data_IF_087906386811
#
_entry.id   IF_087906386811
#
_cell.length_a   1.000
_cell.length_b   1.000
_cell.length_c   1.000
_cell.angle_alpha   90.00
_cell.angle_beta   90.00
_cell.angle_gamma   90.00
#
_symmetry.space_group_name_H-M   'P 1'
#
loop_
_entity.id
_entity.type
_entity.pdbx_description
1 polymer ?
#
# COMPACT_ATOMS: atom_id res chain seq x y z
N UNK A 1 34.42 5.70 -4.48
CA UNK A 1 34.31 5.68 -5.87
C UNK A 1 34.56 3.89 -5.88
N UNK A 2 35.27 2.88 -5.06
CA UNK A 2 35.91 1.62 -5.36
C UNK A 2 34.69 0.92 -4.94
N UNK A 3 33.88 1.23 -4.05
CA UNK A 3 32.56 0.37 -3.49
C UNK A 3 31.75 0.14 -4.74
N UNK A 4 31.21 1.22 -4.95
CA UNK A 4 30.27 1.53 -5.63
C UNK A 4 31.10 0.66 -7.51
N UNK A 5 32.23 0.59 -8.27
CA UNK A 5 32.63 0.01 -9.15
C UNK A 5 32.68 -1.77 -8.33
N UNK A 6 32.86 -2.35 -7.47
CA UNK A 6 33.01 -3.44 -7.53
C UNK A 6 31.51 -4.43 -6.86
N UNK A 7 30.72 -3.42 -6.44
CA UNK A 7 29.36 -3.91 -6.33
C UNK A 7 28.77 -3.87 -8.12
N UNK A 8 29.11 -3.10 -8.78
CA UNK A 8 28.62 -3.15 -10.71
C UNK A 8 29.73 -4.43 -11.44
N UNK A 9 30.72 -4.56 -10.64
CA UNK A 9 31.29 -5.84 -11.22
C UNK A 9 30.67 -7.27 -10.82
N UNK A 10 30.40 -7.03 -9.53
CA UNK A 10 29.41 -8.61 -8.69
C UNK A 10 28.36 -9.02 -8.89
N UNK A 11 27.27 -7.53 -9.38
CA UNK A 11 26.22 -7.79 -10.14
C UNK A 11 26.33 -7.77 -11.60
N UNK A 12 27.41 -7.85 -12.12
CA UNK A 12 27.60 -7.98 -13.81
C UNK A 12 27.97 -9.58 -13.71
N UNK A 13 28.36 -10.24 -12.74
CA UNK A 13 29.27 -11.46 -12.50
C UNK A 13 27.45 -12.27 -12.02
N UNK A 14 27.18 -12.28 -11.43
CA UNK A 14 25.89 -12.44 -10.32
C UNK A 14 24.82 -12.82 -11.54
N UNK A 15 24.78 -11.89 -12.03
CA UNK A 15 23.51 -11.81 -13.75
C UNK A 15 23.88 -12.76 -14.28
N UNK A 16 25.13 -13.15 -14.71
CA UNK A 16 25.66 -13.87 -16.16
C UNK A 16 25.28 -15.55 -15.52
N UNK A 17 26.27 -15.39 -14.29
CA UNK A 17 25.74 -17.16 -13.41
C UNK A 17 23.85 -17.16 -13.21
N UNK A 18 23.24 -16.17 -12.74
CA UNK A 18 21.19 -16.49 -13.07
C UNK A 18 21.14 -16.56 -14.26
N UNK A 19 21.66 -15.78 -15.21
CA UNK A 19 21.02 -16.09 -16.51
C UNK A 19 21.26 -18.11 -16.98
N UNK A 20 22.46 -17.93 -17.19
CA UNK A 20 22.88 -19.34 -17.51
C UNK A 20 21.69 -20.60 -16.14
N UNK A 21 21.38 -20.42 -15.14
CA UNK A 21 20.81 -21.49 -14.04
C UNK A 21 19.08 -21.28 -14.57
N UNK A 22 18.78 -20.25 -14.80
CA UNK A 22 17.66 -19.65 -15.23
C UNK A 22 17.07 -19.65 -16.25
N UNK A 23 17.83 -18.96 -17.22
CA UNK A 23 17.61 -18.73 -18.69
C UNK A 23 17.29 -17.16 -18.52
N UNK A 24 17.00 -16.79 -20.29
CA UNK A 24 16.87 -15.27 -19.87
C UNK A 24 15.24 -15.05 -20.56
N UNK A 25 14.82 -14.05 -20.19
CA UNK A 25 13.32 -13.82 -20.17
C UNK A 25 13.49 -12.94 -21.62
N UNK A 26 13.21 -13.96 -23.00
CA UNK A 26 13.20 -13.03 -24.12
C UNK A 26 11.54 -12.19 -24.56
N UNK A 27 10.50 -12.80 -24.19
CA UNK A 27 9.22 -12.50 -24.39
C UNK A 27 8.19 -12.90 -23.83
N UNK A 28 7.28 -12.14 -24.42
CA UNK A 28 5.76 -11.84 -23.21
C UNK A 28 4.60 -13.21 -23.93
N UNK A 29 4.14 -13.46 -23.45
CA UNK A 29 2.35 -14.33 -23.57
C UNK A 29 1.14 -13.66 -22.85
N UNK A 30 0.29 -13.81 -23.59
CA UNK A 30 -0.76 -13.45 -22.97
C UNK A 30 -1.40 -14.56 -22.71
N UNK A 31 -1.96 -13.84 -21.29
CA UNK A 31 -2.76 -15.08 -20.66
C UNK A 31 -3.60 -15.91 -21.01
N UNK A 32 -4.33 -15.78 -21.93
CA UNK A 32 -5.56 -16.36 -23.11
C UNK A 32 -4.90 -17.29 -23.68
N UNK A 33 -3.25 -17.27 -23.83
CA UNK A 33 -3.01 -18.07 -25.08
C UNK A 33 -2.38 -20.11 -24.00
N UNK A 34 -2.23 -19.79 -22.77
CA UNK A 34 -1.95 -20.67 -22.16
C UNK A 34 -2.95 -21.97 -21.33
N UNK A 35 -3.14 -23.02 -21.41
CA UNK A 35 -4.55 -23.99 -20.69
C UNK A 35 -3.94 -23.47 -19.50
N UNK A 36 -2.58 -23.51 -19.00
CA UNK A 36 -1.87 -23.25 -17.68
C UNK A 36 -2.41 -21.88 -16.84
N UNK A 37 -3.20 -21.23 -17.73
CA UNK A 37 -3.36 -19.90 -17.08
C UNK A 37 -5.05 -19.97 -16.81
N UNK A 38 -5.57 -19.98 -16.19
CA UNK A 38 -7.14 -20.00 -15.58
C UNK A 38 -7.41 -18.82 -14.90
N UNK A 39 -8.27 -17.79 -15.43
CA UNK A 39 -8.72 -16.55 -15.55
C UNK A 39 -10.14 -16.60 -15.10
N UNK A 40 -10.35 -15.47 -13.76
CA UNK A 40 -11.89 -15.54 -13.19
C UNK A 40 -11.92 -14.11 -13.48
N UNK A 41 -12.88 -13.58 -14.11
CA UNK A 41 -13.37 -12.26 -14.08
C UNK A 41 -14.28 -12.09 -12.84
N UNK A 42 -14.27 -10.76 -12.00
CA UNK A 42 -14.90 -10.74 -10.96
C UNK A 42 -15.67 -9.34 -11.46
N UNK A 43 -16.43 -9.45 -11.42
CA UNK A 43 -17.67 -7.79 -11.68
C UNK A 43 -18.24 -7.53 -10.22
N UNK A 44 -17.43 -6.48 -9.86
CA UNK A 44 -17.64 -5.86 -8.87
C UNK A 44 -19.15 -5.47 -9.12
N UNK A 45 -18.90 -4.44 -9.93
CA UNK A 45 -20.22 -3.61 -10.43
C UNK A 45 -20.15 -3.33 -12.03
N UNK A 46 -21.19 -2.20 -12.38
CA UNK A 46 -21.51 -1.89 -14.08
C UNK A 46 -19.44 -1.73 -14.47
N UNK A 47 -19.13 -0.88 -13.69
CA UNK A 47 -17.89 -0.12 -14.26
C UNK A 47 -16.64 -1.10 -14.12
N UNK A 48 -16.53 -1.65 -12.99
CA UNK A 48 -15.47 -2.18 -12.45
C UNK A 48 -15.12 -3.47 -12.18
N UNK A 49 -14.37 -4.05 -13.07
CA UNK A 49 -14.23 -5.93 -13.01
C UNK A 49 -12.96 -6.14 -12.87
N UNK A 50 -12.34 -6.84 -12.11
CA UNK A 50 -10.95 -7.81 -11.85
C UNK A 50 -10.92 -8.68 -12.04
N UNK A 51 -9.82 -9.25 -12.41
CA UNK A 51 -9.40 -10.93 -12.72
C UNK A 51 -8.57 -10.85 -11.47
N UNK A 52 -8.74 -12.71 -11.71
CA UNK A 52 -7.74 -13.49 -10.72
C UNK A 52 -7.68 -14.49 -11.23
N UNK A 53 -6.25 -14.59 -11.56
CA UNK A 53 -5.46 -15.64 -12.52
C UNK A 53 -4.34 -16.70 -11.63
N UNK A 54 -4.75 -18.05 -11.87
CA UNK A 54 -4.79 -18.86 -11.24
C UNK A 54 -3.75 -19.81 -12.39
N UNK A 55 -2.53 -19.86 -12.19
CA UNK A 55 -1.06 -20.27 -12.83
C UNK A 55 -0.61 -21.73 -12.43
N UNK A 56 -0.84 -22.59 -13.24
CA UNK A 56 0.16 -23.69 -12.86
C UNK A 56 1.57 -23.83 -13.15
N UNK A 57 2.47 -24.21 -11.76
CA UNK A 57 3.79 -24.41 -12.26
C UNK A 57 4.62 -22.57 -12.56
N UNK A 58 3.32 -21.85 -11.78
CA UNK A 58 4.23 -20.37 -12.30
C UNK A 58 5.26 -19.86 -11.12
N UNK A 59 6.18 -19.40 -12.15
CA UNK A 59 7.36 -18.00 -11.29
C UNK A 59 6.46 -16.92 -10.89
N UNK A 60 7.14 -16.59 -10.61
CA UNK A 60 7.19 -15.07 -9.55
C UNK A 60 8.74 -14.65 -9.64
N UNK A 61 8.87 -12.97 -9.88
CA UNK A 61 10.09 -12.74 -9.38
C UNK A 61 9.66 -11.20 -9.01
N UNK A 62 10.20 -10.49 -8.16
CA UNK A 62 9.80 -8.99 -7.91
C UNK A 62 11.34 -8.33 -7.47
N UNK A 63 10.99 -7.17 -7.93
CA UNK A 63 12.10 -6.08 -7.11
C UNK A 63 11.14 -5.49 -5.90
N UNK A 64 9.92 -5.98 -5.40
CA UNK A 64 9.06 -5.63 -4.29
C UNK A 64 8.39 -4.31 -4.80
N UNK A 65 9.12 -2.87 -5.51
CA UNK A 65 8.35 -1.87 -5.42
C UNK A 65 7.68 -1.54 -6.89
N UNK A 66 8.73 -1.56 -7.97
CA UNK A 66 8.47 -0.92 -9.37
C UNK A 66 8.14 -2.37 -10.25
N UNK A 67 8.55 -3.44 -9.64
CA UNK A 67 8.50 -4.71 -10.91
C UNK A 67 8.20 -6.06 -10.10
N UNK A 68 6.70 -6.42 -10.87
CA UNK A 68 6.45 -7.70 -10.73
C UNK A 68 6.72 -8.28 -11.92
N UNK A 69 6.95 -9.54 -11.99
CA UNK A 69 7.34 -10.79 -13.23
C UNK A 69 6.42 -11.83 -12.69
N UNK A 70 5.64 -12.19 -13.64
CA UNK A 70 4.39 -13.53 -13.47
C UNK A 70 5.26 -14.34 -15.00
N UNK A 71 5.78 -15.31 -14.83
CA UNK A 71 6.63 -16.48 -15.76
C UNK A 71 6.32 -17.39 -15.80
N UNK A 72 6.03 -17.92 -17.35
CA UNK A 72 5.58 -19.28 -17.47
C UNK A 72 6.83 -19.70 -18.75
N UNK A 73 7.60 -20.47 -18.48
CA UNK A 73 8.49 -20.87 -19.48
C UNK A 73 9.23 -19.96 -20.27
N UNK A 74 9.47 -19.18 -19.20
CA UNK A 74 10.71 -18.11 -19.83
C UNK A 74 10.30 -16.43 -20.26
N UNK A 75 8.94 -16.87 -20.59
CA UNK A 75 8.04 -15.76 -20.71
C UNK A 75 7.32 -15.07 -19.90
N UNK A 76 7.19 -13.72 -19.86
CA UNK A 76 6.55 -12.72 -18.85
C UNK A 76 5.05 -13.06 -19.75
N UNK A 77 4.11 -13.33 -18.26
CA UNK A 77 2.37 -13.33 -18.32
C UNK A 77 2.36 -11.77 -18.60
N UNK A 78 1.71 -11.37 -19.73
CA UNK A 78 0.98 -9.87 -19.74
C UNK A 78 -0.54 -10.20 -19.49
N UNK A 79 -0.66 -9.22 -18.17
CA UNK A 79 -1.57 -8.64 -17.21
C UNK A 79 -1.56 -9.07 -15.66
N UNK A 80 -1.26 -10.61 -15.42
CA UNK A 80 -0.74 -10.36 -13.79
C UNK A 80 0.63 -9.85 -13.79
N UNK A 81 1.42 -9.25 -14.58
CA UNK A 81 2.44 -8.83 -14.40
C UNK A 81 2.74 -7.25 -14.72
N UNK A 82 3.29 -6.50 -13.65
CA UNK A 82 3.09 -5.29 -13.56
C UNK A 82 4.54 -4.61 -13.43
N UNK A 83 4.90 -3.41 -13.94
CA UNK A 83 6.03 -2.69 -13.81
C UNK A 83 5.57 -1.19 -13.91
N UNK A 84 5.77 -0.53 -12.92
CA UNK A 84 5.87 0.69 -12.42
C UNK A 84 7.02 1.66 -12.97
N UNK A 85 6.91 2.98 -13.70
CA UNK A 85 7.34 3.80 -14.09
C UNK A 85 7.37 5.11 -13.51
N UNK A 86 7.92 5.91 -13.52
CA UNK A 86 7.53 7.71 -13.53
C UNK A 86 7.90 8.00 -14.37
N UNK A 87 6.94 8.89 -14.82
CA UNK A 87 6.91 10.08 -15.95
C UNK A 87 7.14 11.47 -15.83
N UNK A 88 6.76 12.17 -16.14
CA UNK A 88 6.55 13.73 -16.55
C UNK A 88 5.54 14.46 -15.07
N UNK A 89 6.01 15.05 -15.10
CA UNK A 89 5.36 15.65 -13.58
C UNK A 89 5.34 15.02 -12.24
N UNK A 90 6.65 13.62 -12.01
CA UNK A 90 6.16 12.77 -10.66
C UNK A 90 4.88 12.03 -10.97
N UNK A 91 4.46 11.66 -12.03
CA UNK A 91 3.25 11.18 -12.29
C UNK A 91 4.34 9.38 -12.28
N UNK A 92 3.02 8.32 -11.78
CA UNK A 92 3.56 7.11 -11.48
C UNK A 92 2.27 6.55 -12.33
N UNK A 93 2.75 5.46 -13.58
CA UNK A 93 2.28 5.14 -14.43
C UNK A 93 2.40 3.31 -14.47
N UNK A 94 1.89 2.48 -14.78
CA UNK A 94 2.08 0.87 -15.25
C UNK A 94 2.58 1.18 -17.07
N UNK A 95 3.65 0.80 -17.32
CA UNK A 95 4.06 0.98 -18.45
C UNK A 95 4.23 -0.34 -19.26
N UNK A 96 4.44 -0.10 -20.70
CA UNK A 96 4.43 -1.74 -21.67
C UNK A 96 5.90 -2.66 -20.30
N UNK A 97 4.91 -3.98 -21.13
CA UNK A 97 5.77 -5.24 -20.50
C UNK A 97 7.05 -4.88 -20.98
N UNK A 98 7.69 -4.63 -21.79
CA UNK A 98 8.79 -5.04 -22.11
C UNK A 98 9.67 -3.90 -21.29
N UNK A 99 8.73 -2.89 -20.43
CA UNK A 99 9.80 -2.19 -19.57
C UNK A 99 10.42 -3.06 -18.75
N UNK A 100 9.69 -3.93 -18.34
CA UNK A 100 9.76 -5.21 -17.07
C UNK A 100 11.36 -5.27 -16.84
N UNK A 101 11.58 -5.06 -16.03
CA UNK A 101 13.43 -5.78 -15.57
C UNK A 101 13.55 -6.80 -15.37
N UNK A 102 12.86 -7.60 -15.50
CA UNK A 102 13.70 -9.35 -15.92
C UNK A 102 13.75 -9.01 -17.81
N UNK A 103 13.65 -8.66 -18.48
CA UNK A 103 14.22 -8.37 -19.83
C UNK A 103 15.85 -8.19 -19.98
N UNK A 104 16.27 -7.14 -19.42
CA UNK A 104 17.71 -6.51 -18.93
C UNK A 104 17.79 -7.17 -17.61
N UNK A 105 17.51 -7.63 -16.84
CA UNK A 105 18.26 -8.50 -16.02
C UNK A 105 18.25 -9.98 -15.94
N UNK A 106 17.08 -10.22 -16.15
CA UNK A 106 16.93 -11.70 -15.75
C UNK A 106 16.41 -11.90 -14.88
N UNK A 107 16.36 -13.01 -13.40
CA UNK A 107 15.92 -13.12 -12.35
C UNK A 107 16.86 -12.97 -11.78
N UNK A 108 17.58 -12.68 -11.15
CA UNK A 108 19.08 -12.67 -10.60
C UNK A 108 18.63 -12.69 -9.00
N UNK A 109 18.09 -13.61 -8.48
CA UNK A 109 17.75 -14.50 -7.52
C UNK A 109 17.69 -15.71 -6.79
N UNK A 110 17.77 -16.65 -5.93
CA UNK A 110 17.60 -17.92 -5.81
C UNK A 110 16.33 -17.93 -5.76
N UNK A 111 16.02 -19.15 -6.92
CA UNK A 111 14.54 -19.72 -7.23
C UNK A 111 14.28 -20.60 -5.77
N UNK A 112 13.20 -20.07 -5.14
CA UNK A 112 12.04 -20.73 -3.97
C UNK A 112 11.20 -21.81 -4.53
N UNK A 113 11.59 -23.38 -4.54
CA UNK A 113 10.30 -24.16 -5.31
C UNK A 113 9.61 -24.41 -3.90
N UNK A 114 7.85 -23.87 -4.10
CA UNK A 114 6.97 -24.42 -2.86
C UNK A 114 5.76 -25.34 -3.38
N UNK A 115 5.97 -26.48 -2.72
CA UNK A 115 5.20 -27.15 -3.22
C UNK A 115 3.83 -27.04 -2.93
N UNK A 116 3.09 -26.16 -3.48
CA UNK A 116 1.65 -25.43 -2.85
C UNK A 116 1.10 -24.51 -3.38
N UNK A 117 0.01 -23.85 -3.10
CA UNK A 117 -0.48 -23.01 -3.41
C UNK A 117 0.16 -21.33 -2.64
N UNK A 118 0.29 -20.65 -3.97
CA UNK A 118 0.80 -19.15 -3.48
C UNK A 118 0.16 -18.18 -3.61
N UNK A 119 -0.85 -17.61 -3.12
CA UNK A 119 -1.56 -16.56 -3.06
C UNK A 119 -0.28 -15.19 -3.19
N UNK A 120 -0.05 -14.57 -4.07
CA UNK A 120 0.83 -13.11 -4.07
C UNK A 120 -0.21 -12.10 -4.10
N UNK A 121 0.02 -11.37 -3.00
CA UNK A 121 -0.30 -9.88 -2.33
C UNK A 121 0.64 -8.95 -3.16
N UNK A 122 1.80 -9.17 -3.64
CA UNK A 122 2.64 -8.39 -4.05
C UNK A 122 1.74 -7.23 -5.36
N UNK A 123 2.34 -6.11 -4.79
CA UNK A 123 1.88 -4.13 -5.57
C UNK A 123 3.05 -3.31 -4.87
N UNK A 124 3.15 -2.69 -6.31
CA UNK A 124 4.43 -1.63 -6.63
C UNK A 124 4.43 -0.99 -4.97
N UNK A 125 3.61 0.00 -4.61
CA UNK A 125 3.53 1.13 -3.29
C UNK A 125 3.32 0.10 -2.29
N UNK A 126 3.02 -0.82 -2.38
CA UNK A 126 3.15 -2.33 -0.85
C UNK A 126 4.43 -2.69 -0.40
N UNK A 127 5.33 -3.02 -1.38
CA UNK A 127 6.60 -3.26 -1.10
C UNK A 127 7.29 -1.91 -0.21
N UNK A 128 7.02 -1.00 0.07
CA UNK A 128 7.76 0.30 1.01
C UNK A 128 7.14 0.58 1.85
N UNK A 129 6.43 -0.22 2.71
CA UNK A 129 6.05 -0.71 3.93
C UNK A 129 4.83 0.52 4.49
N UNK A 130 4.32 1.21 3.46
CA UNK A 130 3.32 2.74 3.37
C UNK A 130 2.16 1.77 4.02
N UNK A 131 1.39 1.96 5.28
CA UNK A 131 0.41 1.83 6.12
C UNK A 131 -0.58 2.13 4.71
N UNK A 132 -0.93 3.02 4.24
CA UNK A 132 -1.63 3.96 2.82
C UNK A 132 -1.83 2.58 2.03
N UNK A 133 -0.58 1.98 1.22
CA UNK A 133 -0.79 1.24 0.24
C UNK A 133 -0.91 -0.68 1.26
N UNK A 134 -0.34 -0.64 2.10
CA UNK A 134 -0.98 -1.48 2.86
C UNK A 134 -2.36 -2.07 2.80
N UNK A 135 -3.24 -0.91 3.09
CA UNK A 135 -4.57 -0.87 3.70
C UNK A 135 -4.71 -1.20 2.02
N UNK A 136 -4.49 -0.27 1.35
CA UNK A 136 -5.80 -0.11 0.21
C UNK A 136 -5.05 -0.79 -0.83
N UNK A 137 -4.02 -1.26 -0.94
CA UNK A 137 -3.00 -1.82 -2.03
C UNK A 137 -3.02 -3.42 -1.94
N UNK A 138 -2.86 -3.91 -0.73
CA UNK A 138 -2.25 -4.98 -0.05
C UNK A 138 -3.33 -6.10 -0.43
N UNK A 139 -3.82 -5.68 1.17
CA UNK A 139 -4.98 -6.18 2.26
C UNK A 139 -6.17 -6.53 0.83
N UNK A 140 -6.90 -5.47 0.33
CA UNK A 140 -7.70 -6.26 -0.51
C UNK A 140 -7.89 -7.02 -1.70
N UNK A 141 -6.71 -7.34 -1.76
CA UNK A 141 -6.45 -8.50 -2.57
C UNK A 141 -6.80 -10.34 -2.10
N UNK A 142 -7.11 -9.92 -0.96
CA UNK A 142 -7.75 -11.24 0.32
C UNK A 142 -9.43 -11.30 -0.26
N UNK A 143 -10.02 -10.25 -0.42
CA UNK A 143 -11.48 -9.74 -1.04
C UNK A 143 -11.24 -10.13 -2.17
N UNK A 144 -10.79 -9.77 -3.14
CA UNK A 144 -10.68 -10.16 -4.62
C UNK A 144 -10.29 -11.76 -4.86
N UNK A 145 -9.76 -12.39 -4.03
CA UNK A 145 -8.92 -13.74 -3.86
C UNK A 145 -10.34 -14.44 -3.58
N UNK A 146 -10.98 -14.11 -2.20
CA UNK A 146 -11.88 -15.07 -1.79
C UNK A 146 -13.06 -14.93 -2.24
N UNK A 147 -13.88 -14.27 -3.55
CA UNK A 147 -14.54 -14.35 -4.40
C UNK A 147 -13.96 -15.49 -4.90
N UNK A 148 -12.70 -15.93 -5.24
CA UNK A 148 -12.83 -16.62 -6.52
C UNK A 148 -12.28 -17.97 -5.57
N UNK A 149 -11.52 -18.48 -4.66
CA UNK A 149 -10.78 -19.34 -4.11
C UNK A 149 -11.18 -19.37 -2.93
N UNK A 150 -11.25 -20.55 -2.32
CA UNK A 150 -10.90 -20.32 -0.88
C UNK A 150 -9.93 -20.13 -0.53
N UNK A 151 -10.19 -19.41 0.06
CA UNK A 151 -8.64 -18.27 1.32
C UNK A 151 -7.72 -19.73 1.81
N UNK A 152 -9.04 -20.83 2.94
CA UNK A 152 -8.09 -21.82 3.87
C UNK A 152 -7.04 -23.15 2.79
N UNK A 153 -7.47 -23.36 1.41
CA UNK A 153 -6.68 -24.17 1.07
C UNK A 153 -5.46 -23.42 0.62
N UNK A 154 -5.05 -21.92 0.67
CA UNK A 154 -3.68 -21.31 -0.05
C UNK A 154 -2.57 -22.13 1.31
N UNK A 155 -1.67 -22.45 0.74
CA UNK A 155 -0.62 -22.89 1.69
C UNK A 155 0.33 -21.76 2.01
N UNK A 156 0.77 -21.17 1.01
CA UNK A 156 1.29 -19.81 1.26
C UNK A 156 0.73 -18.53 0.91
N UNK A 157 1.04 -17.48 1.70
CA UNK A 157 0.45 -16.02 1.68
C UNK A 157 2.19 -15.35 0.80
N UNK A 158 2.34 -15.00 -0.30
CA UNK A 158 3.47 -13.86 -0.15
C UNK A 158 3.08 -12.49 -0.52
N UNK A 159 3.67 -12.05 0.80
CA UNK A 159 3.63 -10.39 1.13
C UNK A 159 4.86 -9.47 0.73
N UNK A 160 4.08 -8.32 0.72
CA UNK A 160 5.73 -7.34 0.46
C UNK A 160 6.89 -7.25 1.71
N UNK A 161 6.07 -7.13 2.91
CA UNK A 161 6.65 -7.19 3.68
C UNK A 161 5.78 -7.83 5.25
N UNK A 162 6.80 -8.18 6.12
CA UNK A 162 6.36 -8.37 7.52
C UNK A 162 6.71 -7.79 9.00
N UNK A 163 7.82 -6.86 8.07
CA UNK A 163 8.39 -5.84 9.21
C UNK A 163 7.18 -4.83 10.38
N UNK A 164 6.95 -4.60 9.95
CA UNK A 164 5.99 -3.46 10.54
C UNK A 164 4.68 -4.16 11.71
N UNK A 165 4.52 -3.76 12.48
CA UNK A 165 3.50 -4.01 13.28
C UNK A 165 1.89 -4.37 12.79
N UNK A 166 1.72 -3.17 12.08
CA UNK A 166 0.38 -2.89 11.79
C UNK A 166 0.08 -4.53 10.53
N UNK A 167 1.01 -4.82 10.13
CA UNK A 167 1.25 -6.09 8.98
C UNK A 167 0.72 -7.36 9.62
N UNK A 168 1.53 -7.23 10.49
CA UNK A 168 1.17 -8.35 11.50
C UNK A 168 -0.29 -8.45 12.11
N UNK A 169 -0.79 -7.60 12.61
CA UNK A 169 -1.88 -7.44 13.61
C UNK A 169 -3.05 -7.30 13.04
N UNK A 170 -2.84 -6.75 11.42
CA UNK A 170 -4.19 -7.15 10.32
C UNK A 170 -4.06 -8.30 9.76
N UNK A 171 -3.03 -9.40 9.54
CA UNK A 171 -3.16 -10.45 9.43
C UNK A 171 -3.80 -11.25 10.06
N UNK A 172 -3.40 -11.38 11.65
CA UNK A 172 -3.85 -12.03 13.28
C UNK A 172 -5.16 -11.47 13.06
N UNK A 173 -6.08 -10.42 12.62
CA UNK A 173 -7.49 -9.92 12.51
C UNK A 173 -8.17 -10.41 11.41
N UNK A 174 -6.97 -11.26 10.42
CA UNK A 174 -7.97 -11.72 8.96
C UNK A 174 -7.84 -13.74 9.17
N UNK A 175 -7.63 -13.95 10.28
CA UNK A 175 -7.04 -15.05 10.46
C UNK A 175 -6.59 -15.97 9.84
N UNK A 176 -4.87 -14.99 9.30
CA UNK A 176 -4.07 -15.61 8.74
C UNK A 176 -3.21 -16.66 9.14
N UNK A 177 -3.14 -17.83 9.23
CA UNK A 177 -2.03 -18.40 9.86
C UNK A 177 -0.61 -18.46 9.95
N UNK A 178 0.35 -17.88 11.13
CA UNK A 178 1.32 -17.25 10.80
C UNK A 178 2.71 -18.37 9.88
N UNK A 179 2.50 -19.29 10.41
CA UNK A 179 3.63 -20.49 9.36
C UNK A 179 3.00 -20.34 7.91
N UNK A 180 1.81 -19.81 7.26
CA UNK A 180 1.39 -19.29 5.92
C UNK A 180 2.08 -17.80 5.26
N UNK A 181 2.97 -17.22 6.12
CA UNK A 181 3.07 -16.06 5.96
C UNK A 181 4.69 -16.16 5.39
N UNK A 182 4.38 -15.83 4.07
CA UNK A 182 6.22 -15.40 3.66
C UNK A 182 6.16 -14.30 3.53
N UNK A 183 7.66 -13.60 3.31
CA UNK A 183 7.81 -12.17 3.02
C UNK A 183 8.65 -12.23 1.63
N UNK A 184 8.42 -11.31 1.03
CA UNK A 184 9.23 -11.14 -0.80
C UNK A 184 10.66 -10.40 -0.06
N UNK A 185 10.61 -10.23 1.10
CA UNK A 185 12.15 -9.55 1.51
C UNK A 185 13.29 -10.97 1.42
N UNK A 186 12.59 -12.16 1.55
CA UNK A 186 13.43 -13.65 1.79
C UNK A 186 12.83 -14.29 0.35
N UNK A 187 11.91 -13.84 -0.34
CA UNK A 187 10.83 -15.33 -1.59
C UNK A 187 10.73 -13.91 -2.49
N UNK A 188 12.14 -13.38 -3.03
CA UNK A 188 11.78 -12.59 -4.15
C UNK A 188 11.57 -13.01 -5.47
N UNK A 189 12.14 -14.67 -5.91
CA UNK A 189 12.26 -15.18 -6.66
C UNK A 189 11.51 -17.02 -6.48
N UNK A 190 10.25 -16.72 -6.65
CA UNK A 190 9.10 -18.53 -6.56
C UNK A 190 9.22 -18.74 -7.44
N UNK A 191 8.98 -20.20 -7.49
CA UNK A 191 8.29 -21.19 -8.47
C UNK A 191 6.67 -21.82 -7.48
N UNK A 192 5.91 -22.20 -7.57
CA UNK A 192 4.17 -22.39 -6.79
C UNK A 192 4.04 -23.66 -8.18
N UNK A 193 3.40 -24.61 -7.61
CA UNK A 193 2.81 -25.36 -7.91
C UNK A 193 1.56 -24.86 -8.34
N UNK A 194 0.89 -23.98 -7.72
CA UNK A 194 -0.11 -23.30 -8.19
C UNK A 194 0.28 -21.52 -8.12
N UNK A 195 0.21 -20.85 -8.31
CA UNK A 195 0.55 -18.85 -8.33
C UNK A 195 -0.41 -18.64 -8.45
N UNK A 196 -1.37 -17.69 -7.60
CA UNK A 196 -3.01 -17.20 -7.74
C UNK A 196 -2.41 -15.55 -7.17
N UNK A 197 -2.75 -14.94 -8.22
CA UNK A 197 -2.70 -13.19 -8.19
C UNK A 197 -3.75 -12.65 -8.59
N UNK A 198 -4.13 -11.34 -7.93
CA UNK A 198 -5.51 -10.63 -8.86
C UNK A 198 -5.12 -9.14 -9.29
N UNK A 199 -5.46 -8.74 -10.34
CA UNK A 199 -5.10 -7.20 -10.66
C UNK A 199 -5.37 -6.54 -9.23
N UNK A 200 -4.72 -5.35 -9.33
CA UNK A 200 -4.32 -4.23 -8.75
C UNK A 200 -5.74 -3.89 -8.00
N UNK A 201 -5.93 -3.94 -6.88
CA UNK A 201 -7.58 -3.71 -6.09
C UNK A 201 -7.52 -2.18 -6.78
N UNK A 202 -6.55 -0.81 -6.73
CA UNK A 202 -6.49 0.18 -6.96
C UNK A 202 -6.54 1.03 -8.44
N UNK A 203 -5.50 0.35 -8.91
CA UNK A 203 -4.86 0.57 -10.62
C UNK A 203 -5.69 0.69 -10.88
N UNK A 204 -6.49 0.62 -12.13
CA UNK A 204 -7.46 0.57 -12.75
C UNK A 204 -7.39 1.24 -14.20
N UNK A 205 -7.04 2.35 -14.00
CA UNK A 205 -6.74 3.32 -15.35
C UNK A 205 -5.31 3.19 -16.01
N UNK A 206 -4.49 2.64 -15.35
CA UNK A 206 -3.24 2.54 -15.81
C UNK A 206 -2.28 3.46 -15.41
N UNK A 207 -2.75 4.39 -14.87
CA UNK A 207 -2.00 5.64 -13.92
C UNK A 207 -2.46 5.93 -12.39
N UNK A 208 -1.20 5.22 -11.92
CA UNK A 208 -1.10 4.98 -10.59
C UNK A 208 -1.46 6.19 -9.48
N UNK A 209 -0.88 7.32 -10.12
CA UNK A 209 -0.99 8.58 -9.23
C UNK A 209 -2.29 9.12 -9.26
N UNK A 210 -2.92 9.02 -10.38
CA UNK A 210 -4.32 9.51 -10.31
C UNK A 210 -5.42 8.29 -9.63
N UNK A 211 -4.75 6.79 -9.85
CA UNK A 211 -5.84 5.91 -9.44
C UNK A 211 -5.71 5.71 -7.46
N UNK A 212 -4.43 6.09 -7.18
CA UNK A 212 -4.28 6.44 -5.48
C UNK A 212 -5.29 7.54 -5.11
N UNK A 213 -5.79 8.23 -5.91
CA UNK A 213 -6.46 10.26 -5.47
C UNK A 213 -7.96 8.99 -5.57
N UNK A 214 -8.40 8.13 -5.55
CA UNK A 214 -9.74 7.87 -5.56
C UNK A 214 -10.05 6.16 -5.66
N UNK A 215 -9.88 5.86 -4.37
CA UNK A 215 -9.98 4.72 -3.72
C UNK A 215 -11.21 3.97 -4.09
N UNK A 216 -11.86 2.90 -4.81
CA UNK A 216 -12.80 2.33 -4.92
C UNK A 216 -13.74 1.84 -4.07
N UNK A 217 -14.79 1.99 -3.78
CA UNK A 217 -16.16 2.14 -2.56
C UNK A 217 -16.14 0.38 -2.22
N UNK A 218 -16.29 -0.54 -2.62
CA UNK A 218 -15.65 -1.91 -2.39
C UNK A 218 -14.59 -1.93 -1.66
N UNK A 219 -13.45 -1.37 -1.26
CA UNK A 219 -12.29 -1.50 -0.89
C UNK A 219 -12.83 -1.05 0.51
N UNK A 220 -13.58 -0.18 0.76
CA UNK A 220 -14.03 0.65 1.90
C UNK A 220 -15.00 -0.41 2.46
N UNK A 221 -16.10 -1.05 1.79
CA UNK A 221 -16.43 -1.55 2.27
C UNK A 221 -16.05 -2.85 2.92
N UNK A 222 -14.99 -3.63 1.86
CA UNK A 222 -14.85 -4.37 2.66
C UNK A 222 -13.57 -4.51 3.92
N UNK A 223 -12.89 -3.07 4.14
CA UNK A 223 -12.25 -3.07 5.13
C UNK A 223 -13.14 -2.95 6.60
N UNK A 224 -14.32 -2.54 6.44
CA UNK A 224 -15.41 -2.26 7.24
C UNK A 224 -15.78 -3.42 7.53
N UNK A 225 -16.13 -4.49 6.90
CA UNK A 225 -16.57 -5.54 7.02
C UNK A 225 -15.85 -6.86 8.32
N UNK A 226 -14.07 -6.51 7.25
CA UNK A 226 -13.39 -7.17 7.93
C UNK A 226 -12.92 -6.71 9.23
N UNK A 227 -12.46 -5.53 9.60
CA UNK A 227 -11.65 -4.99 10.82
C UNK A 227 -12.84 -4.24 11.67
N UNK A 228 -13.85 -3.84 11.15
CA UNK A 228 -14.55 -2.97 12.46
C UNK A 228 -16.29 -4.05 12.75
N UNK A 229 -17.25 -4.49 11.09
CA UNK A 229 -18.06 -4.99 11.92
C UNK A 229 -17.97 -6.36 12.51
N UNK A 230 -16.73 -6.88 12.64
CA UNK A 230 -16.44 -8.45 13.20
C UNK A 230 -15.53 -8.39 14.43
N UNK A 231 -15.04 -6.99 14.94
CA UNK A 231 -14.16 -7.16 16.06
C UNK A 231 -14.26 -6.04 17.04
N UNK A 232 -15.68 -4.86 16.83
CA UNK A 232 -16.22 -4.59 17.86
C UNK A 232 -16.80 -5.03 19.30
N UNK A 233 -16.09 -4.98 20.27
CA UNK A 233 -16.80 -5.53 21.64
C UNK A 233 -16.87 -4.44 22.59
N UNK A 234 -16.10 -3.31 22.24
CA UNK A 234 -16.11 -2.31 23.27
C UNK A 234 -18.14 -1.22 23.48
N UNK A 235 -18.36 -1.57 24.26
CA UNK A 235 -19.79 -0.58 24.90
C UNK A 235 -18.98 0.92 25.29
N UNK A 236 -17.78 1.46 25.35
CA UNK A 236 -17.44 2.82 25.80
C UNK A 236 -17.81 3.43 24.18
N UNK A 237 -19.18 4.37 23.98
CA UNK A 237 -19.54 5.39 23.70
C UNK A 237 -18.95 6.85 24.23
N UNK A 238 -17.29 6.41 24.27
CA UNK A 238 -16.53 7.72 24.46
C UNK A 238 -16.24 8.51 23.27
N UNK A 239 -17.02 9.55 22.98
CA UNK A 239 -16.22 10.07 21.68
C UNK A 239 -15.39 10.81 21.88
N UNK A 240 -14.47 10.52 20.97
CA UNK A 240 -12.54 11.35 20.64
C UNK A 240 -12.51 12.11 20.28
N UNK A 241 -11.79 13.50 20.73
CA UNK A 241 -11.13 14.33 19.58
C UNK A 241 -9.44 13.72 19.50
N UNK A 242 -9.39 13.62 18.30
CA UNK A 242 -7.99 12.71 18.29
C UNK A 242 -6.97 13.67 17.67
N UNK A 243 -5.80 14.01 17.94
CA UNK A 243 -4.49 14.78 17.21
C UNK A 243 -3.79 13.10 16.86
N UNK A 244 -3.63 13.12 15.48
CA UNK A 244 -2.23 12.01 14.96
C UNK A 244 -0.63 12.63 15.33
N UNK A 245 -0.31 12.20 16.38
CA UNK A 245 0.96 12.73 16.95
C UNK A 245 2.02 11.93 16.08
N UNK A 246 2.67 12.66 15.24
CA UNK A 246 3.88 12.52 14.22
C UNK A 246 5.71 12.42 15.12
N UNK A 247 5.29 13.01 16.32
CA UNK A 247 6.59 13.52 16.64
C UNK A 247 7.82 12.76 16.84
N UNK A 248 7.23 10.95 16.53
CA UNK A 248 8.55 10.33 16.57
C UNK A 248 8.91 9.45 15.22
N UNK A 249 8.34 9.51 14.40
CA UNK A 249 7.89 8.94 13.19
C UNK A 249 9.47 9.70 12.33
N UNK A 250 10.15 10.12 12.85
CA UNK A 250 10.65 11.04 12.25
C UNK A 250 11.95 9.59 11.32
N UNK A 251 12.73 9.65 10.24
CA UNK A 251 13.19 8.72 9.60
C UNK A 251 14.71 9.61 9.76
N UNK A 252 16.04 9.01 9.75
CA UNK A 252 17.13 9.47 9.25
C UNK A 252 17.55 9.16 7.39
N UNK A 253 16.56 8.86 6.89
CA UNK A 253 16.61 8.45 5.43
C UNK A 253 15.96 9.28 4.51
N UNK A 254 15.17 9.78 4.84
CA UNK A 254 14.53 10.83 4.10
C UNK A 254 13.72 12.19 4.40
N UNK A 255 13.97 13.29 3.83
CA UNK A 255 13.08 14.91 4.51
C UNK A 255 11.69 14.11 4.70
N UNK A 256 10.89 13.79 5.73
CA UNK A 256 9.43 14.05 5.86
C UNK A 256 8.41 15.16 5.88
N UNK A 257 7.55 15.28 5.89
CA UNK A 257 6.57 16.09 5.93
C UNK A 257 6.52 16.20 7.42
N UNK A 258 6.47 17.53 7.60
CA UNK A 258 7.54 18.05 9.39
C UNK A 258 6.09 19.24 9.43
N UNK A 259 5.92 19.65 10.71
CA UNK A 259 5.27 20.44 11.31
C UNK A 259 6.02 21.49 11.83
N UNK A 260 6.12 22.89 11.95
CA UNK A 260 7.08 23.27 12.07
C UNK A 260 7.14 23.89 13.71
N UNK A 261 5.82 23.69 14.09
CA UNK A 261 4.70 24.32 14.97
C UNK A 261 4.40 22.87 15.89
N UNK A 262 4.54 22.07 15.73
CA UNK A 262 4.30 20.72 16.04
C UNK A 262 3.43 20.70 17.57
N UNK A 263 4.69 21.48 18.92
CA UNK A 263 4.62 20.99 19.71
C UNK A 263 3.49 21.93 20.58
N UNK A 264 3.53 23.35 19.55
CA UNK A 264 2.20 24.63 20.27
C UNK A 264 1.21 24.19 19.55
N UNK A 265 0.93 23.34 18.53
CA UNK A 265 0.07 23.20 17.93
C UNK A 265 -0.58 21.56 19.03
N UNK A 266 0.34 21.10 19.65
CA UNK A 266 -0.20 19.49 19.85
C UNK A 266 -0.51 20.42 21.61
N UNK A 267 0.00 21.21 22.05
CA UNK A 267 -0.01 22.09 23.34
C UNK A 267 -1.54 22.78 23.12
N UNK A 268 -1.92 23.02 22.20
CA UNK A 268 -3.31 23.85 22.19
C UNK A 268 -4.24 22.88 22.10
N UNK A 269 -4.17 21.74 21.23
CA UNK A 269 -5.25 20.74 21.06
C UNK A 269 -5.62 20.25 22.18
N UNK A 270 -4.50 20.02 23.24
CA UNK A 270 -4.50 19.04 24.13
C UNK A 270 -5.60 20.01 25.28
N UNK A 271 -5.22 21.22 25.50
CA UNK A 271 -6.09 22.04 25.67
C UNK A 271 -7.63 22.19 25.57
N UNK A 272 -8.20 22.06 24.22
CA UNK A 272 -9.46 21.60 23.83
C UNK A 272 -9.77 20.30 23.26
N UNK A 273 -9.63 19.62 25.05
CA UNK A 273 -9.57 18.18 24.72
C UNK A 273 -9.36 16.87 23.97
N UNK A 274 -8.20 17.46 23.31
CA UNK A 274 -7.90 15.98 22.27
C UNK A 274 -6.83 16.01 23.03
N UNK A 275 -7.04 14.18 22.48
CA UNK A 275 -5.81 13.26 22.84
C UNK A 275 -4.82 13.21 21.76
N UNK A 276 -3.82 13.49 22.30
CA UNK A 276 -2.85 13.10 20.66
C UNK A 276 -2.12 11.18 20.99
N UNK A 277 -2.60 10.86 19.98
CA UNK A 277 -2.43 9.46 19.63
C UNK A 277 -0.93 9.35 18.41
N UNK A 278 -0.07 8.47 18.81
CA UNK A 278 0.96 7.86 18.27
C UNK A 278 0.46 6.56 17.29
N UNK A 279 0.10 6.41 16.51
CA UNK A 279 -0.77 5.23 15.72
C UNK A 279 0.58 4.07 15.81
N UNK A 280 1.88 4.36 15.33
CA UNK A 280 2.60 3.34 15.76
C UNK A 280 3.18 2.48 16.73
N UNK A 281 2.57 3.40 18.09
CA UNK A 281 2.61 2.71 19.76
C UNK A 281 1.62 1.91 19.61
N UNK A 282 0.37 2.44 18.83
CA UNK A 282 -1.05 1.71 19.05
C UNK A 282 -1.42 0.47 18.11
N UNK A 283 -2.36 -0.28 18.91
CA UNK A 283 -2.15 -2.19 18.40
C UNK A 283 -3.23 -1.27 16.97
N UNK A 284 -3.43 -2.00 16.00
CA UNK A 284 -4.66 -1.80 14.72
C UNK A 284 -6.15 -1.58 15.82
N UNK A 285 -6.10 -2.96 16.41
CA UNK A 285 -7.62 -3.31 17.13
C UNK A 285 -8.16 -1.60 17.66
N UNK A 286 -7.14 -1.15 18.51
CA UNK A 286 -7.38 0.15 19.27
C UNK A 286 -7.71 1.37 18.04
N UNK A 287 -6.52 1.00 17.18
CA UNK A 287 -6.77 2.06 16.47
C UNK A 287 -7.93 1.99 15.35
N UNK A 288 -8.52 0.88 14.88
CA UNK A 288 -9.84 1.10 13.97
C UNK A 288 -11.18 1.71 15.77
N UNK A 289 -10.90 1.51 16.58
CA UNK A 289 -11.96 1.89 17.52
C UNK A 289 -11.66 3.05 17.98
N UNK A 290 -9.99 4.01 17.96
CA UNK A 290 -10.18 5.09 18.60
C UNK A 290 -11.07 5.69 16.97
N UNK A 291 -10.63 5.71 16.21
CA UNK A 291 -11.30 6.23 14.59
C UNK A 291 -12.87 5.88 14.43
N UNK A 292 -13.16 4.90 15.30
CA UNK A 292 -14.45 4.35 15.09
C UNK A 292 -15.53 5.67 15.85
N UNK A 293 -14.90 5.88 17.01
CA UNK A 293 -15.63 6.68 18.18
C UNK A 293 -15.01 8.43 17.98
N UNK A 294 -14.10 8.70 16.95
CA UNK A 294 -13.57 10.02 16.59
C UNK A 294 -15.11 10.93 16.80
N UNK A 295 -14.84 12.12 16.99
CA UNK A 295 -16.13 13.45 16.65
C UNK A 295 -15.16 14.17 15.94
N UNK A 296 -13.75 13.51 16.13
CA UNK A 296 -12.83 15.58 15.36
C UNK A 296 -11.16 14.50 15.08
N UNK A 297 -11.03 14.58 14.41
CA UNK A 297 -9.57 14.30 13.70
C UNK A 297 -8.57 15.46 13.17
N UNK A 298 -7.83 15.37 13.89
CA UNK A 298 -6.35 16.76 13.32
C UNK A 298 -5.36 15.73 12.82
N UNK A 299 -4.50 16.30 12.35
CA UNK A 299 -3.18 15.68 11.61
C UNK A 299 -2.60 16.14 10.55
N UNK A 300 -1.47 15.62 10.60
CA UNK A 300 -0.62 16.25 9.31
C UNK A 300 -0.84 15.15 8.74
N UNK A 301 -0.94 16.11 7.20
CA UNK A 301 -0.64 15.21 5.44
C UNK A 301 -0.12 14.08 5.84
N UNK A 302 -0.53 12.51 5.63
CA UNK A 302 0.03 11.12 5.57
C UNK A 302 -0.96 9.72 5.96
N UNK A 303 0.05 8.77 5.81
CA UNK A 303 -0.60 7.40 5.85
C UNK A 303 -1.52 7.39 6.86
N UNK A 304 -1.61 7.94 8.19
CA UNK A 304 -2.11 7.48 9.29
C UNK A 304 -3.95 7.96 9.03
N UNK A 305 -3.88 8.91 8.71
CA UNK A 305 -5.25 9.36 7.62
C UNK A 305 -6.19 8.02 6.83
N UNK A 306 -5.29 6.59 6.57
CA UNK A 306 -5.96 5.58 6.12
C UNK A 306 -6.77 4.99 6.93
N UNK A 307 -6.61 5.18 8.15
CA UNK A 307 -8.12 5.19 9.40
C UNK A 307 -8.99 5.63 9.69
N UNK A 308 -9.32 7.05 8.65
CA UNK A 308 -10.53 7.50 7.95
C UNK A 308 -11.59 6.44 7.57
N UNK A 309 -11.26 5.88 6.77
CA UNK A 309 -12.52 4.51 6.16
C UNK A 309 -12.91 4.01 7.86
N UNK A 310 -12.99 3.91 9.22
CA UNK A 310 -13.54 2.95 9.95
C UNK A 310 -14.12 4.50 10.62
N UNK A 311 -13.79 5.49 10.38
CA UNK A 311 -14.79 7.20 10.73
C UNK A 311 -16.24 6.37 10.83
N UNK A 312 -17.39 7.11 11.41
CA UNK A 312 -18.75 7.42 11.28
C UNK A 312 -19.01 7.79 10.38
N UNK A 313 -20.08 8.44 9.54
CA UNK A 313 -20.68 9.51 8.73
C UNK A 313 -20.36 10.93 9.61
N UNK A 314 -20.04 12.05 9.14
CA UNK A 314 -20.06 13.32 10.15
C UNK A 314 -19.03 13.25 11.11
N UNK A 315 -17.90 12.48 10.67
CA UNK A 315 -16.31 12.59 11.51
C UNK A 315 -16.14 13.89 10.85
N UNK A 316 -15.65 15.03 11.62
CA UNK A 316 -15.04 15.95 11.44
C UNK A 316 -13.71 15.55 11.32
N UNK A 317 -12.99 15.61 9.68
CA UNK A 317 -10.83 15.76 9.53
C UNK A 317 -10.79 16.66 9.16
N UNK A 318 -9.76 17.03 10.07
CA UNK A 318 -8.89 17.80 9.88
C UNK A 318 -7.62 18.00 9.54
N UNK A 319 -7.16 18.28 8.00
CA UNK A 319 -6.27 17.94 7.48
C UNK A 319 -5.15 18.83 7.38
N UNK A 320 -4.09 18.83 8.19
CA UNK A 320 -2.68 19.94 7.96
C UNK A 320 -1.75 19.69 7.03
N UNK A 321 -1.72 20.45 6.06
CA UNK A 321 -1.27 19.94 4.65
C UNK A 321 -0.40 21.26 3.77
N UNK A 322 0.52 20.90 3.14
CA UNK A 322 1.24 22.09 1.97
C UNK A 322 -0.12 22.02 0.64
N UNK A 323 0.22 23.21 0.28
CA UNK A 323 -0.73 23.69 -0.95
C UNK A 323 -0.41 22.91 -1.85
N UNK A 324 0.54 22.02 -2.28
CA UNK A 324 1.18 20.70 -2.53
C UNK A 324 0.80 19.24 -3.05
N UNK A 325 0.38 19.02 -1.73
CA UNK A 325 -0.51 17.99 -0.94
C UNK A 325 -1.69 17.07 -2.28
N UNK A 326 -1.60 16.20 -2.43
CA UNK A 326 -2.47 14.99 -3.26
C UNK A 326 -4.11 15.61 -2.17
N UNK A 327 -4.68 14.85 -2.93
CA UNK A 327 -6.33 15.22 -2.63
C UNK A 327 -6.80 13.78 -2.24
N UNK A 328 -6.10 12.66 -1.92
CA UNK A 328 -6.45 11.16 -1.58
C UNK A 328 -7.26 11.33 -0.49
N UNK A 329 -7.14 11.94 0.71
CA UNK A 329 -7.48 11.53 2.01
C UNK A 329 -8.60 12.86 2.03
N UNK A 330 -9.10 13.55 0.82
CA UNK A 330 -9.75 14.32 0.82
C UNK A 330 -11.29 13.64 0.41
N UNK A 331 -10.60 12.72 -0.90
CA UNK A 331 -11.39 12.20 -1.63
C UNK A 331 -12.00 11.20 -0.96
N UNK A 332 -11.30 10.22 0.07
CA UNK A 332 -11.67 9.26 1.20
C UNK A 332 -12.24 9.73 1.57
N UNK A 333 -12.11 11.18 2.40
CA UNK A 333 -13.55 11.92 3.74
C UNK A 333 -14.96 11.74 2.86
N UNK A 334 -14.62 12.84 1.84
CA UNK A 334 -15.58 12.34 0.82
C UNK A 334 -16.50 11.76 0.69
N UNK A 335 -15.87 10.31 0.11
CA UNK A 335 -16.57 8.59 -0.19
C UNK A 335 -17.14 7.74 1.51
N UNK A 336 -16.58 8.68 2.15
CA UNK A 336 -16.91 8.15 3.41
C UNK A 336 -18.17 9.13 4.40
N UNK A 337 -18.58 10.02 3.87
CA UNK A 337 -19.66 10.76 4.21
C UNK A 337 -18.64 11.50 5.35
N UNK A 338 -17.45 12.04 5.44
CA UNK A 338 -16.87 12.66 6.58
C UNK A 338 -16.99 14.14 6.13
N UNK A 339 -16.85 14.98 7.49
CA UNK A 339 -16.78 16.71 7.13
C UNK A 339 -15.24 16.55 7.16
N UNK A 340 -14.76 17.05 5.98
CA UNK A 340 -13.24 17.19 5.43
C UNK A 340 -13.03 18.53 5.83
N UNK A 341 -12.26 18.97 6.04
CA UNK A 341 -11.40 20.48 5.75
C UNK A 341 -10.04 20.38 5.87
N UNK A 342 -9.01 21.36 5.14
CA UNK A 342 -7.84 21.08 5.05
C UNK A 342 -7.17 22.62 5.27
N UNK A 343 -6.34 22.78 6.64
CA UNK A 343 -5.57 24.16 6.92
C UNK A 343 -4.87 23.91 5.87
N UNK A 344 -4.39 24.43 5.34
CA UNK A 344 -2.94 24.89 3.98
C UNK A 344 -1.73 26.05 4.56
N UNK A 345 -0.91 25.05 4.29
CA UNK A 345 0.37 26.07 4.07
C UNK A 345 1.75 25.96 2.96
N UNK A 346 2.06 27.15 2.79
CA UNK A 346 3.40 26.41 1.49
C UNK A 346 4.51 26.05 2.80
N UNK A 347 5.20 25.06 1.85
CA UNK A 347 6.18 24.19 2.40
C UNK A 347 7.04 24.77 2.39
N UNK A 348 8.29 25.94 3.74
CA UNK A 348 9.46 26.10 3.73
C UNK A 348 10.87 25.46 2.56
N UNK A 349 10.44 24.55 2.94
CA UNK A 349 12.02 23.45 2.26
C UNK A 349 11.26 22.69 1.27
N UNK A 350 11.65 22.47 -0.11
CA UNK A 350 11.37 21.97 -0.87
C UNK A 350 12.58 21.08 -0.89
N UNK A 351 12.79 20.06 -0.80
CA UNK A 351 13.89 18.86 -1.11
C UNK A 351 13.82 18.48 -2.44
N UNK A 352 14.88 18.79 -3.37
CA UNK A 352 15.58 17.54 -4.09
C UNK A 352 15.30 16.34 -4.52
N UNK A 353 13.99 15.82 -4.52
CA UNK A 353 13.73 14.80 -4.16
C UNK A 353 12.63 13.71 -5.14
N UNK A 354 12.65 12.40 -5.09
CA UNK A 354 11.64 11.53 -6.61
C UNK A 354 10.05 12.23 -6.28
N UNK A 355 9.91 12.70 -5.16
CA UNK A 355 8.42 13.17 -4.61
C UNK A 355 8.53 14.80 -3.93
N UNK A 356 8.52 15.99 -4.62
CA UNK A 356 9.02 17.04 -3.72
C UNK A 356 7.12 17.49 -3.49
N UNK A 357 6.02 17.30 -4.49
CA UNK A 357 4.94 17.70 -3.91
C UNK A 357 4.17 17.42 -2.79
N UNK A 358 4.93 16.36 -1.91
CA UNK A 358 4.45 15.88 -0.63
C UNK A 358 5.58 16.39 0.45
N UNK A 359 6.78 16.71 0.76
CA UNK A 359 7.67 16.45 1.37
C UNK A 359 7.73 18.32 1.68
N UNK A 360 8.47 18.77 3.15
CA UNK A 360 8.76 19.94 3.06
C UNK A 360 7.96 20.34 4.74
N UNK A 361 8.66 21.11 5.31
CA UNK A 361 8.10 21.78 6.78
C UNK A 361 7.00 23.05 6.55
N UNK A 362 5.85 22.90 7.16
CA UNK A 362 4.65 23.42 7.03
C UNK A 362 4.68 23.95 8.41
N UNK A 363 4.30 25.37 8.64
CA UNK A 363 3.65 25.96 9.85
C UNK A 363 2.68 26.42 9.63
N UNK A 364 1.70 26.24 10.61
CA UNK A 364 0.21 26.44 10.68
C UNK A 364 -0.11 27.65 12.23
N UNK A 365 -0.76 28.43 12.16
CA UNK A 365 -1.21 29.36 12.70
C UNK A 365 -1.97 29.16 13.98
N UNK A 366 -1.68 28.67 15.01
CA UNK A 366 -3.26 28.62 15.76
C UNK A 366 -4.36 29.49 15.70
N UNK A 367 -4.34 30.85 15.18
CA UNK A 367 -5.68 31.16 15.02
C UNK A 367 -6.33 30.75 13.81
N UNK A 368 -5.40 30.60 12.65
CA UNK A 368 -6.26 29.44 11.71
C UNK A 368 -6.52 28.03 12.13
N UNK A 369 -6.15 27.38 12.74
CA UNK A 369 -6.80 26.10 13.69
C UNK A 369 -7.94 26.07 14.41
N UNK A 370 -7.88 27.52 15.19
CA UNK A 370 -9.13 28.20 16.24
C UNK A 370 -10.11 27.64 15.46
N UNK A 371 -10.10 29.17 14.55
CA UNK A 371 -11.08 28.88 13.48
C UNK A 371 -11.87 27.95 12.96
N UNK A 372 -11.68 26.88 12.29
CA UNK A 372 -11.76 25.44 11.75
C UNK A 372 -12.52 24.63 12.72
N UNK A 373 -11.68 24.94 14.04
CA UNK A 373 -12.62 24.04 15.09
C UNK A 373 -13.91 24.49 15.92
N UNK A 374 -13.88 25.96 15.68
CA UNK A 374 -15.20 26.69 15.82
C UNK A 374 -15.85 26.48 15.53
N UNK A 375 -15.85 26.37 14.10
CA UNK A 375 -17.04 26.22 13.00
C UNK A 375 -17.48 24.69 13.52
#
# INVERSE_FOLDING_TARGET
>A
MIKKYLIKIFKKISYGIFFKIYGTIKDSIEYSKDSRIKVKVLNIDKALSYKVYTISNGRLYTDRIQDTAVILDNKIIEGPSFQLRQGAEFNIFNSEIRDNVVFSKGTPRKLRNLNGSVLSLLTGGGGNNNYWHWLYDVLPRFGLCSMSVNLSKIEYFLLPSLLKKFQKETLDCLKIPKYKRISSEKFRHIKAKELIITDHPVMTSGNASKDILNIPSWIMLWLKDNFLNRQITTNKKIKNKIFIDRSETRSDRLPQRLLSNEDEIKKYLLKNNFIAVKLHDTNFREQVDLFHNAECIVGLHGGGFGNIVFCKPGTKIIELKSTTAGDAIKNLAKKNDLDYISVEAKAKEIYKFEFPNQQGSIHIPISRLSKVLEN
#
